data_IF_260659882163
#
_entry.id   IF_260659882163
#
_cell.length_a   1.000
_cell.length_b   1.000
_cell.length_c   1.000
_cell.angle_alpha   90.00
_cell.angle_beta   90.00
_cell.angle_gamma   90.00
#
_symmetry.space_group_name_H-M   'P 1'
#
loop_
_entity.id
_entity.type
_entity.pdbx_description
1 polymer ?
#
# COMPACT_ATOMS: atom_id res chain seq x y z
N UNK A 1 5.38 1.84 -21.28
CA UNK A 1 5.47 3.13 -20.20
C UNK A 1 6.38 3.48 -20.65
N UNK A 2 6.09 5.33 -19.96
CA UNK A 2 7.41 5.99 -20.21
C UNK A 2 8.48 5.84 -18.90
N UNK A 3 9.87 5.54 -19.26
CA UNK A 3 10.74 5.60 -18.08
C UNK A 3 11.87 6.47 -18.23
N UNK A 4 11.69 7.46 -17.06
CA UNK A 4 12.97 8.57 -16.79
C UNK A 4 14.05 8.01 -15.64
N UNK A 5 15.39 8.94 -15.18
CA UNK A 5 15.31 8.47 -14.54
C UNK A 5 16.04 10.23 -13.72
N UNK A 6 15.84 9.93 -11.98
CA UNK A 6 16.03 11.45 -11.76
C UNK A 6 16.70 11.44 -10.68
N UNK A 7 17.44 12.47 -11.20
CA UNK A 7 18.41 12.31 -9.52
C UNK A 7 17.84 12.89 -8.27
N UNK A 8 18.08 12.58 -7.23
CA UNK A 8 17.82 12.80 -5.68
C UNK A 8 18.99 13.38 -4.91
N UNK A 9 19.01 14.19 -4.41
CA UNK A 9 20.20 14.59 -3.28
C UNK A 9 19.94 13.84 -1.94
N UNK A 10 18.27 13.03 -1.53
CA UNK A 10 17.87 12.46 -0.10
C UNK A 10 17.04 12.04 -0.62
N UNK A 11 16.97 10.79 -0.40
CA UNK A 11 15.59 9.55 -0.51
C UNK A 11 14.95 9.50 0.68
N UNK A 12 15.76 9.65 1.71
CA UNK A 12 14.74 9.76 3.32
C UNK A 12 13.77 11.38 3.14
N UNK A 13 12.33 10.88 3.51
CA UNK A 13 11.54 12.54 3.41
C UNK A 13 10.76 12.28 5.04
N UNK A 14 10.84 13.51 5.22
CA UNK A 14 10.20 13.56 6.75
C UNK A 14 8.70 13.26 6.78
N UNK A 15 8.22 12.19 7.36
CA UNK A 15 6.73 11.99 7.37
C UNK A 15 5.90 12.84 7.94
N UNK A 16 4.21 12.97 7.64
CA UNK A 16 3.26 13.96 7.89
C UNK A 16 2.12 12.85 8.51
N UNK A 17 2.80 11.58 8.29
CA UNK A 17 1.80 10.15 8.71
C UNK A 17 1.84 9.76 10.10
N UNK A 18 1.21 9.82 10.92
CA UNK A 18 1.29 9.30 12.37
C UNK A 18 2.27 8.19 12.62
N UNK A 19 2.68 8.09 13.73
CA UNK A 19 3.88 7.14 13.84
C UNK A 19 4.73 6.93 13.33
N UNK A 20 5.35 7.73 12.06
CA UNK A 20 6.04 7.48 10.99
C UNK A 20 7.13 8.25 11.12
N UNK A 21 8.25 8.68 11.28
CA UNK A 21 9.18 9.71 10.99
C UNK A 21 9.99 9.96 9.74
N UNK A 22 9.83 8.91 9.06
CA UNK A 22 10.22 8.80 7.70
C UNK A 22 9.59 8.47 6.53
N UNK A 23 9.91 8.96 5.56
CA UNK A 23 9.10 7.51 3.87
C UNK A 23 10.40 7.76 3.46
N UNK A 24 10.52 6.49 2.52
CA UNK A 24 11.43 6.57 1.52
C UNK A 24 10.31 6.02 0.29
N UNK A 25 10.71 6.52 -0.63
CA UNK A 25 9.81 6.33 -2.10
C UNK A 25 10.74 6.43 -3.18
N UNK A 26 11.62 4.89 -3.52
CA UNK A 26 12.42 4.94 -4.36
C UNK A 26 11.74 4.94 -6.03
N UNK A 27 10.77 5.61 -6.30
CA UNK A 27 10.03 6.02 -7.46
C UNK A 27 9.30 6.78 -7.10
N UNK A 28 8.63 7.76 -8.22
CA UNK A 28 7.89 8.39 -8.59
C UNK A 28 6.45 7.99 -9.98
N UNK A 29 5.61 7.76 -9.50
CA UNK A 29 4.69 6.52 -10.52
C UNK A 29 4.73 5.61 -10.01
N UNK A 30 3.55 4.53 -10.44
CA UNK A 30 3.52 3.03 -9.61
C UNK A 30 2.63 2.45 -10.79
N UNK A 31 3.62 0.90 -11.52
CA UNK A 31 2.86 0.45 -12.55
C UNK A 31 2.06 -0.24 -11.83
N UNK A 32 1.80 -0.45 -10.25
CA UNK A 32 0.04 -1.18 -10.24
C UNK A 32 -0.81 -0.33 -11.43
N UNK A 33 -0.79 0.95 -11.23
CA UNK A 33 -2.27 1.87 -12.15
C UNK A 33 -3.33 1.63 -11.25
N UNK A 34 -3.42 1.73 -9.99
CA UNK A 34 -4.77 1.26 -9.21
C UNK A 34 -5.20 2.36 -9.44
N UNK A 35 -7.27 2.14 -10.01
CA UNK A 35 -7.99 3.04 -10.63
C UNK A 35 -8.59 3.77 -9.40
N UNK A 36 -8.18 3.36 -8.12
CA UNK A 36 -8.11 4.59 -6.97
C UNK A 36 -7.87 4.99 -6.38
N UNK A 37 -6.35 4.91 -6.82
CA UNK A 37 -5.23 5.05 -6.32
C UNK A 37 -4.82 7.28 -5.81
N UNK A 38 -4.90 7.50 -4.79
CA UNK A 38 -4.65 8.60 -4.23
C UNK A 38 -3.11 9.39 -4.55
N UNK A 39 -2.35 8.49 -5.33
CA UNK A 39 -0.99 9.18 -5.26
C UNK A 39 -1.16 9.59 -6.58
N UNK A 40 -1.92 9.24 -7.42
CA UNK A 40 -1.86 10.05 -8.73
C UNK A 40 -1.78 11.74 -8.93
N UNK A 41 -2.07 12.33 -7.33
CA UNK A 41 -1.69 14.17 -7.41
C UNK A 41 0.01 14.07 -7.82
N UNK A 42 0.73 13.28 -7.69
CA UNK A 42 2.47 13.25 -8.11
C UNK A 42 2.67 13.38 -9.24
N UNK A 43 1.57 13.25 -10.36
CA UNK A 43 1.35 13.73 -11.76
C UNK A 43 2.21 15.23 -11.61
N UNK A 44 1.65 16.37 -10.79
CA UNK A 44 2.07 18.13 -10.77
C UNK A 44 3.08 17.69 -10.75
N UNK A 45 3.81 16.89 -9.65
CA UNK A 45 5.61 17.66 -9.64
C UNK A 45 6.45 16.66 -10.15
N UNK A 46 5.94 16.15 -11.71
CA UNK A 46 6.75 15.30 -12.65
C UNK A 46 6.62 16.42 -13.92
N UNK A 47 7.22 15.78 -14.88
CA UNK A 47 6.86 16.14 -16.44
C UNK A 47 6.10 15.46 -16.87
N UNK A 48 5.20 14.79 -16.46
CA UNK A 48 4.15 13.57 -16.93
C UNK A 48 2.81 14.06 -16.78
N UNK A 49 2.65 15.25 -17.14
CA UNK A 49 1.39 16.02 -17.22
C UNK A 49 0.72 15.56 -18.44
N UNK A 50 -0.44 14.89 -18.50
CA UNK A 50 -1.25 14.30 -19.06
C UNK A 50 -0.96 13.07 -19.66
N UNK A 51 0.07 12.11 -18.76
CA UNK A 51 0.39 11.00 -18.81
C UNK A 51 -0.93 10.02 -18.02
N UNK A 52 -1.10 8.98 -18.19
CA UNK A 52 -2.03 8.09 -17.44
C UNK A 52 -1.38 7.60 -16.29
N UNK A 53 -1.91 7.90 -14.83
CA UNK A 53 -0.98 7.08 -14.10
C UNK A 53 -1.39 5.09 -14.27
N UNK A 54 0.14 4.82 -13.59
CA UNK A 54 0.58 3.60 -13.89
C UNK A 54 0.90 3.38 -15.70
N UNK A 55 1.01 4.70 -16.47
CA UNK A 55 1.75 4.44 -17.70
C UNK A 55 3.25 5.22 -17.40
N UNK A 56 3.79 5.59 -16.69
CA UNK A 56 4.73 6.37 -16.41
C UNK A 56 5.86 5.78 -15.18
N UNK A 57 7.03 5.89 -14.73
CA UNK A 57 7.95 5.52 -13.51
C UNK A 57 9.42 6.62 -13.93
N UNK A 58 9.51 7.45 -12.87
CA UNK A 58 10.70 7.99 -12.44
C UNK A 58 11.24 7.03 -11.71
N UNK A 59 12.39 6.65 -12.22
CA UNK A 59 13.24 6.02 -11.13
C UNK A 59 14.32 6.98 -10.27
N UNK A 60 14.29 7.16 -9.64
CA UNK A 60 15.17 7.73 -8.75
C UNK A 60 16.74 7.54 -8.38
N UNK A 61 17.65 7.93 -8.56
CA UNK A 61 19.08 7.82 -8.76
C UNK A 61 19.65 8.40 -7.38
N UNK A 62 20.42 8.18 -6.74
CA UNK A 62 21.01 8.74 -5.35
C UNK A 62 22.11 7.79 -4.58
N UNK A 63 22.89 8.77 -4.08
CA UNK A 63 24.59 8.20 -4.26
C UNK A 63 24.29 7.28 -2.75
N UNK A 64 24.46 6.04 -2.69
CA UNK A 64 23.96 5.57 -1.95
C UNK A 64 25.58 5.43 -0.04
N UNK A 65 26.34 6.13 -0.59
CA UNK A 65 27.29 6.31 0.26
C UNK A 65 27.03 7.61 1.35
N UNK A 66 26.17 8.19 1.07
CA UNK A 66 25.30 9.49 1.60
C UNK A 66 24.25 8.83 2.46
N UNK A 67 24.23 7.94 2.64
CA UNK A 67 23.08 6.95 3.74
C UNK A 67 23.86 6.77 4.80
N UNK A 68 23.33 7.62 5.75
CA UNK A 68 24.09 7.19 7.10
C UNK A 68 23.32 6.87 7.94
N UNK A 69 23.07 5.61 7.89
CA UNK A 69 22.59 4.45 8.79
C UNK A 69 21.95 4.76 10.38
N UNK A 70 22.84 5.10 11.01
CA UNK A 70 22.96 5.55 12.19
C UNK A 70 22.02 6.83 12.85
N UNK A 71 21.90 7.45 11.74
CA UNK A 71 21.40 8.83 12.25
C UNK A 71 19.69 8.55 11.92
N UNK A 72 19.31 7.00 11.93
CA UNK A 72 17.70 6.53 11.61
C UNK A 72 17.72 5.36 12.86
N UNK A 73 18.82 5.76 13.51
CA UNK A 73 18.46 4.47 14.92
C UNK A 73 17.28 4.95 15.73
N UNK A 74 16.27 4.19 16.10
CA UNK A 74 14.98 4.52 16.77
C UNK A 74 13.68 5.26 16.11
N UNK A 75 14.39 5.01 14.49
CA UNK A 75 13.60 5.82 13.67
C UNK A 75 12.89 5.39 13.31
N UNK A 76 11.19 5.26 12.95
CA UNK A 76 10.36 4.59 11.85
C UNK A 76 10.41 4.90 10.59
N UNK A 77 10.53 3.97 9.65
CA UNK A 77 10.55 4.59 8.25
C UNK A 77 9.50 3.43 7.65
N UNK A 78 9.12 4.10 6.87
CA UNK A 78 8.12 3.54 6.11
C UNK A 78 8.32 3.49 4.39
N UNK A 79 8.26 2.08 3.94
CA UNK A 79 8.97 2.36 1.81
C UNK A 79 7.35 1.74 1.63
N UNK A 80 7.08 2.40 0.72
CA UNK A 80 6.35 4.02 0.55
C UNK A 80 5.70 4.22 0.50
N UNK A 81 4.57 5.35 0.53
CA UNK A 81 3.46 6.12 0.76
C UNK A 81 3.11 6.60 -0.61
N UNK A 82 3.61 7.21 -2.03
CA UNK A 82 3.47 7.60 -2.83
C UNK A 82 3.84 6.82 -4.06
N UNK A 83 3.92 5.54 -3.99
CA UNK A 83 4.61 4.59 -4.71
C UNK A 83 4.52 3.10 -4.40
N UNK A 84 4.73 2.22 -5.14
CA UNK A 84 4.81 0.85 -4.21
C UNK A 84 5.95 0.43 -4.69
N UNK A 85 7.16 -0.31 -3.46
CA UNK A 85 8.67 -0.49 -3.14
C UNK A 85 8.93 -1.53 -3.96
N UNK A 86 7.95 -2.26 -4.57
CA UNK A 86 8.65 -3.77 -5.14
C UNK A 86 7.36 -3.62 -6.40
N UNK A 87 6.90 -2.83 -7.32
CA UNK A 87 7.15 -2.79 -8.30
C UNK A 87 7.26 -3.64 -9.17
N UNK A 88 7.11 -4.19 -10.18
CA UNK A 88 7.36 -5.26 -11.59
C UNK A 88 9.11 -4.49 -11.90
N UNK A 89 8.90 -3.66 -12.04
CA UNK A 89 10.45 -2.63 -12.59
C UNK A 89 11.70 -3.05 -11.58
N UNK A 90 11.19 -2.83 -9.76
CA UNK A 90 12.09 -3.30 -8.97
C UNK A 90 13.27 -4.57 -8.62
N UNK A 91 12.67 -5.23 -9.61
CA UNK A 91 13.00 -6.59 -9.99
C UNK A 91 14.68 -6.57 -10.76
N UNK A 92 14.41 -5.47 -11.72
CA UNK A 92 15.79 -4.96 -12.36
C UNK A 92 16.12 -3.49 -11.87
N UNK A 93 15.65 -2.73 -11.41
CA UNK A 93 16.47 -1.95 -10.45
C UNK A 93 16.87 -1.87 -9.34
N UNK A 94 16.24 -2.69 -8.22
CA UNK A 94 16.58 -3.07 -6.85
C UNK A 94 16.94 -2.08 -6.25
N UNK A 95 15.96 -0.71 -6.06
CA UNK A 95 16.24 0.48 -5.51
C UNK A 95 15.88 0.58 -4.31
N UNK A 96 14.66 0.08 -3.73
CA UNK A 96 14.28 -0.66 -2.37
C UNK A 96 15.10 -1.51 -1.56
N UNK A 97 15.73 -3.06 -2.50
CA UNK A 97 16.75 -3.88 -2.15
C UNK A 97 17.90 -3.26 -1.71
N UNK A 98 18.81 -2.48 -2.40
CA UNK A 98 19.92 -1.44 -2.25
C UNK A 98 20.08 -0.54 -1.18
N UNK A 99 18.39 0.28 -0.65
CA UNK A 99 18.24 0.61 0.28
C UNK A 99 17.78 0.23 1.46
N UNK A 100 17.52 -0.95 1.69
CA UNK A 100 17.78 -1.75 2.59
C UNK A 100 18.60 -2.60 2.99
N UNK A 101 19.36 -2.72 2.02
CA UNK A 101 20.91 -2.93 2.35
C UNK A 101 22.08 -2.14 3.13
N UNK A 102 22.00 -0.91 2.59
CA UNK A 102 22.29 0.15 3.71
C UNK A 102 21.66 0.22 5.13
N UNK A 103 20.81 0.18 5.31
CA UNK A 103 19.81 0.24 6.21
C UNK A 103 20.21 -0.90 7.47
N UNK A 104 20.61 -2.10 7.26
CA UNK A 104 20.84 -2.89 8.17
C UNK A 104 21.42 -2.83 8.75
N UNK A 105 21.43 -2.89 10.28
CA UNK A 105 22.33 -2.70 11.71
C UNK A 105 21.47 -1.01 11.89
N UNK A 106 21.04 -0.60 11.05
CA UNK A 106 21.03 0.79 11.97
C UNK A 106 20.11 1.38 13.35
N UNK A 107 19.47 0.22 13.39
CA UNK A 107 18.60 -0.04 14.86
C UNK A 107 16.99 0.84 14.18
N UNK A 108 16.87 1.05 13.04
CA UNK A 108 15.67 1.52 12.78
C UNK A 108 14.56 0.44 12.67
N UNK A 109 13.36 1.11 12.99
CA UNK A 109 12.34 0.45 12.35
C UNK A 109 11.79 0.24 11.26
N UNK A 110 11.68 -0.73 10.54
CA UNK A 110 11.11 -0.74 8.99
C UNK A 110 9.77 -1.02 9.31
N UNK A 111 9.07 -0.13 8.14
CA UNK A 111 7.61 -0.70 7.38
C UNK A 111 7.51 -0.76 6.16
N UNK A 112 7.40 -1.79 5.50
CA UNK A 112 6.62 -1.72 4.58
C UNK A 112 5.70 -2.20 3.96
N UNK A 113 5.22 -1.62 3.29
CA UNK A 113 3.52 -2.01 2.61
C UNK A 113 3.63 -2.39 0.96
N UNK A 114 3.04 -3.39 0.37
CA UNK A 114 3.02 -3.30 -0.53
C UNK A 114 1.76 -4.70 -1.52
N UNK A 115 1.53 -3.96 -2.95
CA UNK A 115 0.67 -4.91 -3.51
C UNK A 115 1.46 -6.00 -4.42
N UNK A 116 2.16 -6.22 -3.98
CA UNK A 116 3.52 -7.41 -4.73
C UNK A 116 3.46 -8.47 -4.05
N UNK A 117 3.71 -9.59 -4.91
CA UNK A 117 4.03 -10.68 -4.03
C UNK A 117 5.92 -10.62 -4.25
N UNK A 118 6.39 -10.02 -5.22
CA UNK A 118 8.02 -10.05 -4.98
C UNK A 118 8.93 -9.44 -3.82
N UNK A 119 7.98 -8.90 -3.38
CA UNK A 119 8.37 -8.69 -1.80
C UNK A 119 8.96 -9.92 -1.54
N UNK A 120 8.91 -11.07 -1.26
CA UNK A 120 9.42 -12.13 -1.13
C UNK A 120 10.91 -12.44 -1.34
N UNK A 121 11.53 -11.93 -2.07
CA UNK A 121 12.80 -11.62 -2.92
C UNK A 121 13.37 -11.14 -1.51
N UNK A 122 13.42 -10.67 -1.07
CA UNK A 122 14.49 -9.89 0.13
C UNK A 122 14.08 -10.47 1.32
N UNK A 123 13.29 -11.48 1.37
CA UNK A 123 13.15 -12.30 3.05
C UNK A 123 14.45 -12.15 3.55
N UNK A 124 15.45 -12.93 2.83
CA UNK A 124 17.16 -12.75 3.03
C UNK A 124 17.48 -11.45 3.69
N UNK A 125 17.04 -10.52 3.65
CA UNK A 125 17.60 -9.25 3.87
C UNK A 125 16.49 -8.83 5.32
N UNK A 126 15.21 -9.32 5.30
CA UNK A 126 14.35 -8.97 6.15
C UNK A 126 14.85 -9.16 7.67
N UNK A 127 15.61 -10.83 7.01
CA UNK A 127 16.28 -11.54 8.58
C UNK A 127 17.50 -11.04 8.88
N UNK A 128 17.60 -10.08 8.66
CA UNK A 128 18.96 -9.03 9.26
C UNK A 128 18.99 -7.96 9.58
N UNK A 129 17.53 -7.72 10.08
CA UNK A 129 16.88 -6.69 10.96
C UNK A 129 16.40 -6.94 12.13
N UNK A 130 16.93 -6.47 13.02
CA UNK A 130 15.83 -6.10 15.04
C UNK A 130 14.17 -6.06 14.82
N UNK A 131 14.11 -4.61 14.05
CA UNK A 131 12.64 -4.69 13.87
C UNK A 131 12.49 -4.47 12.45
N UNK A 132 11.41 -5.05 12.13
CA UNK A 132 11.10 -5.07 10.68
C UNK A 132 9.73 -5.40 10.42
N UNK A 133 8.85 -4.65 10.18
CA UNK A 133 7.32 -5.53 9.83
C UNK A 133 6.90 -5.57 8.02
N UNK A 134 6.30 -6.19 7.21
CA UNK A 134 6.01 -6.16 6.12
C UNK A 134 4.39 -6.79 6.17
N UNK A 135 3.82 -5.63 5.39
CA UNK A 135 2.46 -5.71 5.00
C UNK A 135 1.74 -6.00 3.46
N UNK A 136 0.67 -6.57 3.14
CA UNK A 136 0.70 -6.84 2.03
C UNK A 136 -0.92 -6.56 2.06
N UNK A 137 -1.59 -5.17 1.06
CA UNK A 137 -2.25 -4.84 0.70
C UNK A 137 -3.11 -5.63 -0.15
N UNK A 138 -4.89 -5.75 0.67
CA UNK A 138 -5.66 -6.50 -0.47
C UNK A 138 -6.78 -5.69 -0.26
N UNK A 139 -7.51 -5.36 -1.27
CA UNK A 139 -8.76 -5.01 -1.42
C UNK A 139 -9.80 -5.37 -1.84
N UNK A 140 -9.85 -7.11 -2.12
CA UNK A 140 -10.51 -7.67 -2.78
C UNK A 140 -9.88 -9.38 -3.11
N UNK A 141 -10.34 -10.76 -3.10
CA UNK A 141 -10.28 -11.81 -2.81
C UNK A 141 -10.84 -12.34 -4.41
N UNK A 142 -11.56 -11.48 -5.50
CA UNK A 142 -12.30 -11.76 -6.65
C UNK A 142 -10.91 -11.24 -7.29
N UNK A 143 -10.44 -12.03 -7.64
CA UNK A 143 -9.23 -12.22 -9.08
C UNK A 143 -10.06 -11.34 -10.57
N UNK A 144 -10.87 -11.30 -11.09
CA UNK A 144 -11.68 -10.46 -12.17
C UNK A 144 -11.80 -8.92 -11.39
N UNK A 145 -12.26 -9.24 -10.62
CA UNK A 145 -12.27 -7.46 -9.68
C UNK A 145 -11.07 -6.66 -9.67
N UNK A 146 -9.78 -7.78 -8.77
CA UNK A 146 -8.87 -7.09 -8.72
C UNK A 146 -8.51 -6.69 -9.74
N UNK A 147 -8.19 -7.82 -10.73
CA UNK A 147 -7.26 -7.32 -12.42
C UNK A 147 -7.77 -6.15 -12.48
N UNK A 148 -9.40 -5.47 -12.45
CA UNK A 148 -9.77 -4.54 -13.08
C UNK A 148 -9.78 -3.24 -12.50
N UNK A 149 -9.34 -3.47 -10.86
CA UNK A 149 -9.39 -2.08 -10.25
C UNK A 149 -7.63 -1.97 -9.86
N UNK A 150 -6.80 -3.17 -9.88
CA UNK A 150 -5.18 -2.95 -9.92
C UNK A 150 -4.83 -4.11 -10.82
N UNK A 151 -4.85 -3.22 -11.64
CA UNK A 151 -4.02 -4.16 -13.40
C UNK A 151 -2.88 -4.62 -13.40
N UNK A 152 -1.77 -3.94 -12.61
CA UNK A 152 -0.28 -4.47 -12.50
C UNK A 152 0.12 -4.56 -11.27
N UNK A 153 -0.99 -4.58 -10.34
CA UNK A 153 -0.63 -5.80 -8.88
C UNK A 153 -0.61 -6.65 -8.63
N UNK A 154 -0.20 -7.73 -7.77
CA UNK A 154 0.62 -8.98 -8.24
C UNK A 154 -1.71 -9.66 -7.99
N UNK A 155 -1.33 -10.67 -8.15
CA UNK A 155 -2.88 -10.95 -8.08
C UNK A 155 -3.14 -11.68 -6.43
N UNK A 156 -4.34 -11.56 -5.97
CA UNK A 156 -4.77 -11.51 -4.27
C UNK A 156 -4.28 -12.74 -3.52
N UNK A 157 -4.55 -13.87 -4.85
CA UNK A 157 -3.68 -14.80 -3.71
C UNK A 157 -2.39 -15.07 -3.93
N UNK A 158 -1.43 -14.98 -4.91
CA UNK A 158 -0.10 -14.47 -4.73
C UNK A 158 0.19 -13.56 -3.43
N UNK A 159 -0.44 -12.58 -3.32
CA UNK A 159 -0.03 -11.72 -2.18
C UNK A 159 0.09 -12.16 -0.90
N UNK A 160 -1.35 -12.93 -0.99
CA UNK A 160 -1.58 -14.19 0.09
C UNK A 160 -0.36 -15.56 0.67
N UNK A 161 -0.19 -15.68 -0.48
CA UNK A 161 0.94 -16.78 -0.63
C UNK A 161 2.43 -16.12 -0.02
N UNK A 162 2.65 -15.15 -0.76
CA UNK A 162 4.01 -14.42 0.00
C UNK A 162 4.11 -13.83 1.51
N UNK A 163 2.72 -13.44 2.20
CA UNK A 163 2.62 -12.91 2.96
C UNK A 163 2.57 -14.34 3.88
N UNK A 164 2.15 -15.16 3.60
CA UNK A 164 2.40 -16.58 4.69
C UNK A 164 4.09 -17.26 4.87
N UNK A 165 4.93 -16.80 3.25
CA UNK A 165 6.33 -17.11 3.31
C UNK A 165 6.75 -16.32 3.94
N UNK A 166 6.44 -14.70 4.14
CA UNK A 166 6.97 -14.39 4.93
C UNK A 166 7.29 -14.66 6.18
N UNK A 167 5.71 -14.30 6.95
CA UNK A 167 5.57 -15.06 8.35
C UNK A 167 6.37 -16.49 8.43
N UNK A 168 6.36 -17.50 7.75
CA UNK A 168 7.00 -19.00 7.89
C UNK A 168 8.83 -18.37 8.07
N UNK A 169 8.83 -17.48 7.98
CA UNK A 169 10.62 -16.76 8.31
C UNK A 169 10.63 -15.98 9.48
N UNK A 170 9.49 -16.01 9.97
CA UNK A 170 9.45 -15.45 11.07
C UNK A 170 10.10 -13.80 11.60
N UNK A 171 8.84 -13.34 10.34
CA UNK A 171 9.41 -11.84 9.59
C UNK A 171 7.51 -11.36 10.20
N UNK A 172 7.45 -10.15 11.14
CA UNK A 172 6.41 -9.85 11.57
C UNK A 172 5.51 -8.86 10.69
N UNK A 173 4.16 -9.69 10.77
CA UNK A 173 3.46 -9.47 9.27
C UNK A 173 1.98 -8.54 9.16
N UNK A 174 1.37 -7.86 8.67
CA UNK A 174 -0.49 -7.50 8.30
C UNK A 174 -0.46 -7.45 6.86
N UNK A 175 -1.61 -7.60 7.18
CA UNK A 175 -2.33 -7.65 6.19
C UNK A 175 -3.44 -6.01 6.27
N UNK A 176 -3.24 -5.03 5.11
CA UNK A 176 -4.01 -4.01 4.67
C UNK A 176 -4.69 -4.15 3.85
N UNK A 177 -6.39 -3.91 4.82
CA UNK A 177 -7.35 -4.34 3.77
C UNK A 177 -7.78 -2.65 3.19
N UNK A 178 -7.52 -2.48 2.24
CA UNK A 178 -7.21 -1.14 1.36
C UNK A 178 -7.23 -1.05 0.01
N UNK A 179 -8.02 -0.48 -0.06
CA UNK A 179 -9.20 -0.05 0.45
C UNK A 179 -10.62 -0.86 0.53
N UNK A 180 -11.71 -0.57 1.35
CA UNK A 180 -12.78 -1.60 1.47
C UNK A 180 -13.31 -0.89 0.14
N UNK A 181 -14.09 -1.77 -0.72
CA UNK A 181 -15.30 -1.50 -0.98
C UNK A 181 -16.43 -2.21 -0.64
N UNK A 182 -17.50 -1.52 -0.62
CA UNK A 182 -18.10 -2.17 0.26
C UNK A 182 -19.11 -2.54 -0.87
N UNK A 183 -19.70 -3.63 0.12
CA UNK A 183 -20.65 -4.71 -0.81
C UNK A 183 -20.01 -5.47 -1.74
N UNK A 184 -18.53 -5.28 -2.01
CA UNK A 184 -17.60 -6.04 -2.78
C UNK A 184 -16.85 -6.82 -2.16
N UNK A 185 -16.02 -6.25 -0.85
CA UNK A 185 -14.44 -6.38 -0.15
C UNK A 185 -15.26 -7.28 1.35
N UNK A 186 -15.11 -8.67 1.05
CA UNK A 186 -15.44 -9.61 1.97
C UNK A 186 -14.21 -9.72 2.95
N UNK A 187 -13.85 -8.67 3.70
CA UNK A 187 -13.05 -8.77 4.78
C UNK A 187 -12.80 -9.37 5.57
N UNK A 188 -14.02 -10.45 5.91
CA UNK A 188 -13.69 -11.70 6.99
C UNK A 188 -13.26 -12.98 6.17
N UNK A 189 -14.18 -12.90 4.61
CA UNK A 189 -13.06 -14.10 4.24
C UNK A 189 -11.10 -13.77 4.46
N UNK A 190 -11.01 -12.69 3.56
CA UNK A 190 -9.58 -11.79 4.07
C UNK A 190 -8.99 -12.60 5.30
N UNK A 191 -9.42 -12.37 5.91
CA UNK A 191 -9.15 -12.56 7.82
C UNK A 191 -8.80 -14.59 8.10
N UNK A 192 -10.16 -15.02 7.21
CA UNK A 192 -10.23 -16.48 7.37
C UNK A 192 -8.98 -17.04 6.41
N UNK A 193 -8.54 -16.41 5.50
CA UNK A 193 -7.60 -17.32 4.68
C UNK A 193 -6.19 -16.93 5.34
N UNK A 194 -5.93 -15.76 6.13
CA UNK A 194 -4.91 -14.96 6.30
C UNK A 194 -4.90 -15.14 7.72
N UNK A 195 -5.48 -15.35 8.97
CA UNK A 195 -5.63 -15.36 10.53
C UNK A 195 -4.18 -16.15 11.07
N UNK A 196 -3.64 -17.24 10.32
CA UNK A 196 -2.83 -18.11 10.73
C UNK A 196 -1.28 -17.53 10.74
N UNK A 197 -0.87 -16.55 9.53
CA UNK A 197 -0.04 -16.09 9.45
C UNK A 197 0.35 -14.56 9.37
N UNK A 198 -0.68 -14.11 10.08
CA UNK A 198 -1.08 -12.63 9.94
C UNK A 198 -0.97 -11.83 11.94
N UNK A 199 0.01 -11.40 11.86
CA UNK A 199 -0.16 -10.48 13.61
C UNK A 199 -0.97 -9.44 13.73
N UNK A 200 -1.42 -8.28 13.01
CA UNK A 200 -2.52 -7.77 13.05
C UNK A 200 -3.14 -7.19 11.42
N UNK A 201 -3.97 -6.68 11.47
CA UNK A 201 -5.21 -6.14 10.52
C UNK A 201 -5.07 -4.81 10.39
N UNK A 202 -4.97 -3.68 9.42
CA UNK A 202 -5.14 -2.85 8.85
C UNK A 202 -6.36 -2.68 8.14
N UNK A 203 -7.49 -1.37 8.20
CA UNK A 203 -8.86 -1.53 7.41
C UNK A 203 -8.21 0.16 6.65
N UNK A 204 -9.15 0.55 5.77
CA UNK A 204 -9.03 1.81 5.16
C UNK A 204 -9.80 1.50 4.45
N UNK A 205 -10.93 2.94 4.48
CA UNK A 205 -12.05 3.12 3.45
C UNK A 205 -11.19 3.43 2.17
N UNK A 206 -12.65 2.98 1.33
CA UNK A 206 -12.70 3.87 -0.18
C UNK A 206 -12.23 5.27 -0.69
N UNK A 207 -11.10 6.03 -0.91
CA UNK A 207 -11.60 7.54 -0.63
C UNK A 207 -11.59 8.02 -2.13
N UNK A 208 -12.51 8.54 -2.61
CA UNK A 208 -13.08 9.26 -3.22
C UNK A 208 -12.16 10.87 -3.59
N UNK A 209 -11.70 10.90 -4.52
CA UNK A 209 -10.88 11.78 -5.08
C UNK A 209 -11.17 12.46 -6.70
N UNK A 210 -11.30 13.81 -6.60
CA UNK A 210 -11.62 14.35 -8.11
C UNK A 210 -11.12 13.40 -9.16
N UNK A 211 -9.65 13.14 -9.60
CA UNK A 211 -9.32 12.55 -10.19
C UNK A 211 -9.42 11.04 -10.56
N UNK A 212 -9.95 10.52 -9.40
CA UNK A 212 -10.48 8.95 -9.75
C UNK A 212 -11.98 8.79 -9.53
N UNK A 213 -12.87 9.27 -8.77
CA UNK A 213 -14.09 9.28 -8.65
C UNK A 213 -14.59 8.51 -9.73
N UNK A 214 -14.92 9.07 -11.25
CA UNK A 214 -15.48 8.97 -12.47
C UNK A 214 -15.04 7.57 -12.77
N UNK A 215 -13.60 7.14 -12.25
CA UNK A 215 -13.43 5.64 -12.75
C UNK A 215 -13.73 4.75 -12.15
N UNK A 216 -13.99 4.79 -10.75
CA UNK A 216 -14.50 4.15 -9.54
C UNK A 216 -15.93 4.18 -9.95
N UNK A 217 -16.62 4.71 -10.51
CA UNK A 217 -18.23 5.10 -10.54
C UNK A 217 -18.15 4.27 -12.05
N UNK A 218 -17.36 4.12 -13.12
CA UNK A 218 -17.68 3.54 -14.13
C UNK A 218 -17.33 2.10 -13.98
N UNK A 219 -16.43 1.53 -13.59
CA UNK A 219 -16.17 0.43 -13.07
C UNK A 219 -16.83 -0.38 -12.27
N UNK A 220 -17.38 0.13 -11.57
CA UNK A 220 -18.83 -0.22 -10.70
C UNK A 220 -20.36 -0.25 -11.42
N UNK A 221 -20.66 0.69 -12.25
CA UNK A 221 -21.45 0.86 -13.32
C UNK A 221 -21.50 -0.83 -14.29
N UNK A 222 -20.10 -0.71 -14.35
CA UNK A 222 -20.01 -1.83 -15.46
C UNK A 222 -20.36 -3.62 -15.10
N UNK A 223 -19.36 -3.30 -13.13
CA UNK A 223 -18.88 -5.10 -12.86
C UNK A 223 -19.96 -4.89 -11.52
N UNK A 224 -20.75 -4.19 -11.57
CA UNK A 224 -21.91 -4.21 -10.39
C UNK A 224 -22.43 -3.11 -10.36
N UNK A 225 -23.48 -2.76 -11.35
CA UNK A 225 -24.44 -2.27 -11.48
C UNK A 225 -25.67 -1.78 -10.75
N UNK A 226 -25.78 -2.93 -10.00
CA UNK A 226 -27.10 -2.67 -8.80
C UNK A 226 -25.93 -2.08 -7.60
N UNK A 227 -25.13 -2.02 -7.08
CA UNK A 227 -24.04 -1.49 -5.89
C UNK A 227 -23.75 0.26 -6.61
N UNK A 228 -24.13 0.54 -7.76
CA UNK A 228 -24.10 1.84 -8.29
C UNK A 228 -24.92 3.01 -7.52
N UNK A 229 -26.24 2.93 -7.02
CA UNK A 229 -26.39 4.07 -6.30
C UNK A 229 -25.88 3.82 -5.03
N UNK A 230 -25.50 3.07 -4.01
CA UNK A 230 -24.43 2.65 -2.70
C UNK A 230 -23.47 3.78 -2.68
N UNK A 231 -22.70 3.86 -3.94
CA UNK A 231 -21.22 3.96 -4.31
C UNK A 231 -21.50 5.88 -4.62
N UNK A 232 -22.63 5.66 -5.44
CA UNK A 232 -23.00 7.51 -5.24
C UNK A 232 -23.30 7.92 -3.90
N UNK A 233 -24.32 7.46 -3.35
CA UNK A 233 -24.38 8.24 -1.61
C UNK A 233 -23.15 8.08 -0.85
N UNK A 234 -22.25 7.07 -0.89
CA UNK A 234 -21.06 6.95 -0.07
C UNK A 234 -19.85 7.91 -0.04
N UNK A 235 -20.55 9.00 -1.07
CA UNK A 235 -19.65 10.04 -1.71
C UNK A 235 -19.97 11.47 -0.69
N UNK A 236 -21.33 11.49 -0.85
CA UNK A 236 -22.22 12.37 -0.03
C UNK A 236 -22.46 12.26 1.73
N UNK A 237 -22.94 10.86 1.81
CA UNK A 237 -23.15 10.66 3.25
C UNK A 237 -22.18 9.70 3.71
N UNK A 238 -21.63 9.96 4.86
CA UNK A 238 -20.19 9.18 5.33
C UNK A 238 -21.08 7.75 6.64
N UNK A 239 -22.49 8.17 6.70
CA UNK A 239 -23.12 7.21 7.79
C UNK A 239 -22.69 5.86 7.82
N UNK A 240 -22.62 5.42 6.24
CA UNK A 240 -22.29 3.71 5.63
C UNK A 240 -21.13 3.49 6.30
N UNK A 241 -19.81 3.91 6.41
CA UNK A 241 -18.94 3.77 6.74
C UNK A 241 -18.85 3.92 8.03
N UNK A 242 -19.42 4.59 8.85
CA UNK A 242 -19.58 4.02 10.50
C UNK A 242 -20.00 2.82 10.48
N UNK A 243 -20.95 2.49 9.53
CA UNK A 243 -21.88 1.16 9.97
C UNK A 243 -20.91 0.13 9.71
N UNK A 244 -20.25 0.46 9.02
CA UNK A 244 -19.00 -0.99 7.99
C UNK A 244 -17.90 -0.52 9.29
N UNK A 245 -17.21 0.22 9.59
CA UNK A 245 -16.55 0.48 11.01
C UNK A 245 -16.93 -0.31 11.92
N UNK A 246 -17.94 -0.46 12.64
CA UNK A 246 -18.74 -0.73 13.77
C UNK A 246 -18.71 -2.78 13.19
N UNK A 247 -18.84 -2.99 12.24
CA UNK A 247 -19.18 -3.73 12.09
C UNK A 247 -17.75 -4.76 11.91
N UNK A 248 -16.33 -4.17 11.28
CA UNK A 248 -15.41 -4.36 11.49
C UNK A 248 -14.99 -4.55 13.07
N UNK A 249 -14.82 -3.66 13.32
CA UNK A 249 -14.41 -3.67 15.05
C UNK A 249 -15.18 -4.65 15.93
N UNK A 250 -16.64 -4.92 15.86
CA UNK A 250 -16.95 -6.29 16.42
C UNK A 250 -16.39 -7.21 15.59
N UNK A 251 -16.50 -7.07 14.51
CA UNK A 251 -15.99 -8.90 13.77
C UNK A 251 -14.84 -9.11 14.60
N UNK A 252 -13.68 -7.97 14.87
CA UNK A 252 -12.46 -7.92 15.30
C UNK A 252 -11.93 -8.43 16.81
N UNK A 253 -13.11 -7.75 17.58
CA UNK A 253 -12.65 -8.20 19.03
C UNK A 253 -13.56 -9.29 19.62
N UNK A 254 -14.88 -9.70 18.53
CA UNK A 254 -15.18 -11.09 18.45
C UNK A 254 -14.66 -12.34 18.52
N UNK A 255 -13.41 -11.91 17.75
CA UNK A 255 -12.22 -12.92 16.96
C UNK A 255 -11.21 -12.96 17.82
N UNK A 256 -10.56 -12.08 18.76
CA UNK A 256 -9.75 -11.23 19.60
C UNK A 256 -8.16 -11.55 18.42
N UNK A 257 -8.53 -10.28 17.43
CA UNK A 257 -7.33 -9.93 16.42
C UNK A 257 -7.24 -8.74 16.90
N UNK A 258 -5.72 -8.60 16.36
CA UNK A 258 -5.10 -6.97 16.60
C UNK A 258 -5.57 -6.53 15.25
N UNK A 259 -5.85 -5.63 15.34
CA UNK A 259 -6.41 -4.95 14.34
C UNK A 259 -6.37 -2.47 14.65
N UNK A 260 -5.99 -2.36 13.23
CA UNK A 260 -6.25 -0.97 13.37
C UNK A 260 -7.21 -0.36 12.52
N UNK A 261 -7.81 0.81 12.48
CA UNK A 261 -8.94 1.15 11.18
C UNK A 261 -8.58 2.66 11.01
N UNK A 262 -8.42 2.98 9.99
CA UNK A 262 -7.59 4.40 9.23
C UNK A 262 -9.06 4.99 8.68
N UNK A 263 -9.88 5.21 9.01
CA UNK A 263 -10.92 5.62 7.99
C UNK A 263 -11.24 6.81 7.66
N UNK A 264 -10.63 7.59 6.67
CA UNK A 264 -10.55 8.92 6.41
C UNK A 264 -12.01 9.62 6.24
N UNK A 265 -12.47 10.17 6.60
CA UNK A 265 -14.03 10.60 6.43
C UNK A 265 -13.50 12.41 5.58
N UNK A 266 -13.57 12.62 4.81
CA UNK A 266 -12.98 13.50 3.46
C UNK A 266 -11.41 13.80 3.30
N UNK A 267 -10.36 13.30 3.74
CA UNK A 267 -9.03 13.56 3.14
C UNK A 267 -8.50 14.25 4.43
N UNK A 268 -7.21 14.08 4.49
CA UNK A 268 -6.33 14.78 5.52
C UNK A 268 -6.95 16.54 5.36
N UNK A 269 -7.63 16.64 6.44
CA UNK A 269 -7.80 18.64 6.77
C UNK A 269 -6.08 18.64 6.94
N UNK A 270 -5.98 19.67 5.98
CA UNK A 270 -4.86 20.68 6.72
C UNK A 270 -5.27 21.36 8.40
N UNK A 271 -4.98 20.58 9.31
CA UNK A 271 -4.91 20.98 10.33
C UNK A 271 -3.79 22.24 10.86
#
# INVERSE_FOLDING_TARGET
MKINFRETKNIFTKSKIPGIDFVINPYIGCQHGCIYCYAEFMIRFTNHKGDKWGQFLDIKTFDLSKIKPQKYTGKKILLSSVTDPYIPLELKYRNTRKILEKLVGSGAEISILTKSKFVERDIDLFKKFENIEVGISISTLDEEFAKIVEPGASRPNERIDAIEKIHKNKIKTYIFISPLFPEITDFREIIQKSKNFTDYYMFENLNFRPHNISRILEVIKKSYPKLLPVYQELRRDHSRWDLIENNIKNYCENNDLNFHIEFHHGGFSKS
#
